data_IF_570844851122
#
_entry.id   IF_570844851122
#
_cell.length_a   1.000
_cell.length_b   1.000
_cell.length_c   1.000
_cell.angle_alpha   90.00
_cell.angle_beta   90.00
_cell.angle_gamma   90.00
#
_symmetry.space_group_name_H-M   'P 1'
#
loop_
_entity.id
_entity.type
_entity.pdbx_description
1 polymer ?
#
# COMPACT_ATOMS: atom_id res chain seq x y z
N UNK A 1 -13.81 -29.18 4.43
CA UNK A 1 -15.18 -30.01 4.40
C UNK A 1 -15.10 -30.98 5.50
N UNK A 2 -15.70 -30.21 6.99
CA UNK A 2 -15.52 -31.52 7.57
C UNK A 2 -16.59 -32.65 7.97
N UNK A 3 -16.76 -33.78 7.88
CA UNK A 3 -17.84 -34.81 8.01
C UNK A 3 -19.15 -34.50 8.53
N UNK A 4 -18.27 -33.71 9.42
CA UNK A 4 -19.48 -33.00 10.51
C UNK A 4 -20.46 -32.35 10.34
N UNK A 5 -20.17 -31.09 9.17
CA UNK A 5 -21.04 -30.20 8.24
C UNK A 5 -21.70 -31.42 7.56
N UNK A 6 -21.15 -32.14 7.09
CA UNK A 6 -22.70 -32.87 6.20
C UNK A 6 -23.82 -33.50 7.05
N UNK A 7 -23.08 -34.15 8.21
CA UNK A 7 -23.63 -34.87 9.02
C UNK A 7 -25.09 -34.17 10.04
N UNK A 8 -24.35 -32.77 9.90
CA UNK A 8 -25.28 -31.61 10.36
C UNK A 8 -26.99 -31.19 9.39
N UNK A 9 -25.75 -31.20 8.19
CA UNK A 9 -26.87 -30.76 6.87
C UNK A 9 -28.11 -31.71 6.86
N UNK A 10 -27.52 -33.25 7.05
CA UNK A 10 -28.51 -34.38 6.31
C UNK A 10 -29.19 -34.30 7.75
N UNK A 11 -29.36 -34.05 8.98
CA UNK A 11 -30.37 -34.19 10.11
C UNK A 11 -30.73 -33.25 9.79
N UNK A 12 -31.05 -32.04 9.93
CA UNK A 12 -31.53 -31.04 9.72
C UNK A 12 -32.69 -31.28 7.97
N UNK A 13 -32.31 -31.78 6.91
CA UNK A 13 -33.30 -31.81 5.91
C UNK A 13 -34.13 -32.59 6.52
N UNK A 14 -34.25 -33.51 7.12
CA UNK A 14 -34.75 -35.07 7.51
C UNK A 14 -35.86 -34.62 8.62
N UNK A 15 -35.77 -33.96 9.50
CA UNK A 15 -36.70 -32.54 10.38
C UNK A 15 -37.09 -31.78 10.14
N UNK A 16 -37.23 -31.51 9.02
CA UNK A 16 -37.87 -30.84 7.94
C UNK A 16 -38.25 -29.16 8.41
N UNK A 17 -37.40 -28.88 9.53
CA UNK A 17 -37.30 -27.86 10.50
C UNK A 17 -36.42 -26.62 9.55
N UNK A 18 -35.50 -26.67 8.08
CA UNK A 18 -34.91 -25.67 7.54
C UNK A 18 -36.14 -24.76 7.07
N UNK A 19 -36.11 -23.54 7.86
CA UNK A 19 -36.38 -21.84 7.80
C UNK A 19 -35.28 -22.07 6.34
N UNK A 20 -35.95 -21.80 5.28
CA UNK A 20 -34.92 -21.37 4.05
C UNK A 20 -34.69 -19.90 4.06
N UNK A 21 -35.45 -19.23 5.25
CA UNK A 21 -34.89 -17.51 5.08
C UNK A 21 -33.55 -17.60 6.49
N UNK A 22 -33.53 -18.46 7.48
CA UNK A 22 -32.39 -18.56 8.05
C UNK A 22 -30.85 -18.90 7.87
N UNK A 23 -30.99 -19.37 6.46
CA UNK A 23 -29.68 -19.96 5.73
C UNK A 23 -29.51 -18.72 4.85
N UNK A 24 -30.46 -17.71 4.76
CA UNK A 24 -29.69 -16.76 4.04
C UNK A 24 -29.42 -15.12 4.79
N UNK A 25 -29.67 -15.47 6.36
CA UNK A 25 -28.80 -14.52 7.30
C UNK A 25 -27.27 -14.76 7.38
N UNK A 26 -26.72 -16.16 7.29
CA UNK A 26 -25.48 -16.94 7.29
C UNK A 26 -24.87 -16.12 6.33
N UNK A 27 -25.00 -15.82 5.24
CA UNK A 27 -24.43 -15.40 3.44
C UNK A 27 -24.45 -14.25 4.01
N UNK A 28 -24.98 -13.59 4.44
CA UNK A 28 -24.05 -11.95 5.33
C UNK A 28 -22.71 -12.18 5.78
N UNK A 29 -21.49 -12.76 5.29
CA UNK A 29 -20.10 -12.67 5.37
C UNK A 29 -19.88 -11.61 4.34
N UNK A 30 -19.81 -10.42 5.16
CA UNK A 30 -18.85 -9.44 4.43
C UNK A 30 -17.33 -9.85 3.49
N UNK A 31 -17.90 -10.24 2.38
CA UNK A 31 -16.46 -11.03 1.46
C UNK A 31 -16.31 -9.89 1.11
N UNK A 32 -14.70 -9.78 1.60
CA UNK A 32 -14.16 -8.57 1.52
C UNK A 32 -13.04 -9.03 0.37
N UNK A 33 -13.57 -8.70 -1.07
CA UNK A 33 -12.78 -8.27 -2.02
C UNK A 33 -11.13 -8.41 -1.95
N UNK A 34 -11.05 -9.57 -1.98
CA UNK A 34 -9.27 -9.50 -2.04
C UNK A 34 -8.20 -9.18 -3.39
N UNK A 35 -7.86 -8.01 -3.26
CA UNK A 35 -6.67 -7.96 -5.00
C UNK A 35 -5.56 -8.79 -4.64
N UNK A 36 -5.52 -10.33 -4.85
CA UNK A 36 -4.81 -10.67 -5.04
C UNK A 36 -3.49 -10.27 -5.89
N UNK A 37 -3.73 -9.33 -7.04
CA UNK A 37 -2.32 -8.85 -7.99
C UNK A 37 -1.95 -7.83 -7.16
N UNK A 38 -2.80 -7.44 -5.96
CA UNK A 38 -1.91 -6.17 -5.32
C UNK A 38 -2.17 -6.22 -4.01
N UNK A 39 -1.28 -7.63 -3.51
CA UNK A 39 -1.31 -7.81 -1.68
C UNK A 39 -0.64 -6.31 -0.94
N UNK A 40 -1.66 -5.68 -0.13
CA UNK A 40 -1.11 -4.33 0.82
C UNK A 40 -0.51 -5.36 1.81
N UNK A 41 0.93 -5.48 0.90
CA UNK A 41 2.30 -5.23 1.99
C UNK A 41 2.50 -5.07 2.71
N UNK A 42 2.10 -3.37 2.92
CA UNK A 42 2.73 -2.31 4.26
C UNK A 42 1.30 -1.88 4.54
N UNK A 43 1.36 -2.06 6.08
CA UNK A 43 0.02 -1.59 6.73
C UNK A 43 -0.34 -0.12 7.31
N UNK A 44 -1.53 0.26 7.19
CA UNK A 44 -1.90 1.77 6.92
C UNK A 44 -1.28 2.55 7.74
N UNK A 45 -1.00 1.67 9.45
CA UNK A 45 -0.08 2.23 10.43
C UNK A 45 1.39 2.61 9.95
N UNK A 46 1.95 1.53 8.83
CA UNK A 46 2.97 1.65 8.23
C UNK A 46 3.51 2.91 7.32
N UNK A 47 2.29 2.97 6.49
CA UNK A 47 2.09 4.25 6.02
C UNK A 47 2.06 5.36 6.86
N UNK A 48 1.61 5.35 7.51
CA UNK A 48 1.33 7.07 8.21
C UNK A 48 2.92 7.13 8.75
N UNK A 49 3.45 5.81 9.47
CA UNK A 49 4.81 5.98 9.94
C UNK A 49 5.74 6.49 8.75
N UNK A 50 5.40 6.02 8.04
CA UNK A 50 6.43 6.52 6.46
C UNK A 50 6.30 8.06 6.37
N UNK A 51 5.29 8.68 6.24
CA UNK A 51 4.24 9.59 5.77
C UNK A 51 5.17 11.10 7.16
N UNK A 52 5.63 10.42 8.26
CA UNK A 52 5.74 11.33 9.70
C UNK A 52 7.67 11.30 9.20
N UNK A 53 8.08 9.94 8.85
CA UNK A 53 9.67 10.15 8.49
C UNK A 53 9.42 10.90 7.00
N UNK A 54 9.40 11.07 6.38
CA UNK A 54 9.20 11.96 5.13
C UNK A 54 8.94 13.62 5.19
N UNK A 55 7.97 13.54 5.95
CA UNK A 55 8.26 14.95 6.52
C UNK A 55 9.16 15.42 7.22
N UNK A 56 9.84 14.68 8.20
CA UNK A 56 11.00 14.81 8.84
C UNK A 56 11.96 15.66 8.34
N UNK A 57 12.61 14.10 7.43
CA UNK A 57 13.55 14.59 5.80
C UNK A 57 13.36 15.34 5.00
N UNK A 58 12.00 15.92 4.84
CA UNK A 58 11.53 17.11 3.72
C UNK A 58 12.12 18.50 4.58
N UNK A 59 11.70 18.22 5.63
CA UNK A 59 12.27 19.51 6.37
C UNK A 59 13.80 19.46 6.38
N UNK A 60 14.27 18.81 6.90
CA UNK A 60 16.04 18.94 6.56
C UNK A 60 16.82 18.92 5.53
N UNK A 61 15.95 18.01 4.34
CA UNK A 61 16.43 18.13 2.79
C UNK A 61 16.26 20.31 2.97
N UNK A 62 15.12 20.54 2.92
CA UNK A 62 14.77 21.98 2.47
C UNK A 62 15.93 22.61 2.80
N UNK A 63 15.85 22.55 4.28
CA UNK A 63 16.93 23.35 5.13
C UNK A 63 18.50 23.50 4.55
N UNK A 64 19.17 22.48 4.48
CA UNK A 64 19.74 21.86 3.24
C UNK A 64 20.24 22.11 1.65
N UNK A 65 18.85 22.59 1.04
CA UNK A 65 19.15 22.72 0.31
C UNK A 65 19.20 24.51 -0.21
N UNK A 66 18.30 25.02 0.65
CA UNK A 66 18.34 26.48 1.36
C UNK A 66 19.22 27.29 1.50
N UNK A 67 20.31 26.42 2.48
CA UNK A 67 21.80 26.79 2.83
C UNK A 67 22.36 26.61 1.54
N UNK A 68 22.66 25.61 0.85
CA UNK A 68 23.65 25.07 -0.36
C UNK A 68 23.86 26.09 -1.82
N UNK A 69 22.41 26.45 -1.82
CA UNK A 69 21.60 26.94 -2.93
C UNK A 69 21.73 28.27 -2.80
N UNK A 70 21.84 29.09 -1.58
CA UNK A 70 21.71 30.41 -0.94
C UNK A 70 20.36 30.86 -1.29
N UNK A 71 19.47 29.90 -1.10
CA UNK A 71 17.70 30.66 -2.07
C UNK A 71 17.07 30.13 -1.68
N UNK A 72 15.54 30.91 -1.35
CA UNK A 72 14.77 30.32 -0.43
C UNK A 72 13.90 28.81 -1.22
N UNK A 73 14.31 27.34 -0.38
CA UNK A 73 13.46 26.50 -1.33
C UNK A 73 12.68 25.64 -0.46
N UNK A 74 11.73 25.54 -0.45
CA UNK A 74 10.32 24.78 -0.39
C UNK A 74 10.04 23.46 -0.78
N UNK A 75 10.02 22.55 -0.10
CA UNK A 75 9.38 20.93 0.09
C UNK A 75 8.49 20.48 0.58
N UNK A 76 7.55 20.04 0.62
CA UNK A 76 6.31 19.94 0.86
C UNK A 76 6.27 18.24 0.06
N UNK A 77 5.60 17.43 1.50
CA UNK A 77 5.43 15.84 0.90
C UNK A 77 4.03 15.73 0.39
N UNK A 78 3.53 15.69 -0.84
CA UNK A 78 2.31 15.57 -1.30
C UNK A 78 1.47 14.18 -1.32
N UNK A 79 2.17 13.14 -1.40
CA UNK A 79 1.33 11.80 -1.08
C UNK A 79 2.61 11.21 -0.34
N UNK A 80 2.38 9.47 0.48
CA UNK A 80 3.13 8.15 0.42
C UNK A 80 2.15 7.34 0.09
N UNK A 81 2.28 6.35 -1.27
CA UNK A 81 1.88 5.18 -1.76
C UNK A 81 2.13 4.56 -1.70
N UNK A 82 1.31 2.57 -1.84
CA UNK A 82 2.34 1.80 -2.07
C UNK A 82 1.29 1.47 -3.85
N UNK A 83 2.70 1.36 -4.80
CA UNK A 83 2.35 0.99 -5.96
C UNK A 83 3.04 -0.18 -6.23
N UNK A 84 2.14 -1.03 -7.18
CA UNK A 84 2.82 -2.14 -8.25
C UNK A 84 4.35 -1.57 -8.95
N UNK A 85 5.45 -2.60 -8.81
CA UNK A 85 6.49 -1.66 -9.95
C UNK A 85 6.45 -2.14 -11.35
N UNK A 86 5.20 -2.45 -11.51
CA UNK A 86 5.00 -2.54 -13.38
C UNK A 86 4.32 -1.17 -13.35
N UNK A 87 3.06 -0.73 -12.38
CA UNK A 87 2.92 0.98 -12.28
C UNK A 87 3.85 1.91 -12.39
N UNK A 88 4.83 2.04 -11.55
CA UNK A 88 5.71 2.52 -11.64
C UNK A 88 6.97 2.74 -12.54
N UNK A 89 7.31 1.44 -12.97
CA UNK A 89 8.19 1.68 -14.07
C UNK A 89 7.17 2.34 -15.66
N UNK A 90 6.03 1.66 -15.54
CA UNK A 90 5.25 2.63 -16.68
C UNK A 90 5.20 4.04 -16.23
N UNK A 91 5.11 4.59 -15.36
CA UNK A 91 5.16 6.25 -14.92
C UNK A 91 6.61 6.93 -15.53
N UNK A 92 7.56 6.34 -15.19
CA UNK A 92 8.89 7.40 -15.60
C UNK A 92 8.71 7.48 -16.88
N UNK A 93 8.82 9.30 -17.34
CA UNK A 93 8.96 9.72 -18.54
C UNK A 93 10.19 9.48 -18.75
N UNK A 94 10.27 9.67 -20.28
CA UNK A 94 11.23 9.58 -21.29
C UNK A 94 11.76 10.72 -22.00
N UNK A 95 12.56 11.43 -21.60
CA UNK A 95 13.76 10.91 -20.77
C UNK A 95 13.39 11.56 -19.24
N UNK A 96 14.03 10.40 -18.58
CA UNK A 96 14.22 10.62 -16.94
C UNK A 96 15.70 10.61 -16.47
N UNK A 97 15.32 11.19 -15.59
CA UNK A 97 16.71 11.54 -14.27
C UNK A 97 16.21 11.24 -13.15
N UNK A 98 17.23 9.64 -12.94
CA UNK A 98 16.62 8.24 -12.07
C UNK A 98 18.04 8.61 -11.21
N UNK A 99 18.22 8.99 -9.99
CA UNK A 99 19.17 8.25 -9.07
C UNK A 99 19.12 7.26 -8.09
N UNK A 100 20.08 5.76 -7.76
CA UNK A 100 19.92 5.19 -7.29
C UNK A 100 20.65 5.40 -5.98
N UNK A 101 20.29 5.17 -4.82
CA UNK A 101 21.33 5.34 -3.71
C UNK A 101 21.22 3.52 -2.67
N UNK A 102 22.33 3.71 -2.43
CA UNK A 102 21.98 2.40 -1.21
C UNK A 102 21.78 2.70 0.00
N UNK A 103 20.36 1.50 0.86
CA UNK A 103 20.27 2.48 1.66
C UNK A 103 21.40 1.85 2.72
N UNK A 104 22.39 2.16 3.12
CA UNK A 104 22.79 1.44 4.22
C UNK A 104 22.57 2.25 5.24
N UNK A 105 22.36 1.59 6.71
CA UNK A 105 22.78 0.38 7.26
C UNK A 105 21.80 -0.43 6.85
N UNK A 106 20.55 -0.19 6.54
CA UNK A 106 19.44 -0.92 5.56
C UNK A 106 19.48 -1.32 4.57
N UNK A 107 18.96 -2.66 3.91
CA UNK A 107 18.98 -3.78 3.00
C UNK A 107 18.36 -3.17 2.02
N UNK A 108 18.57 -2.97 0.52
CA UNK A 108 18.21 -2.61 -0.47
C UNK A 108 18.91 -0.90 -1.18
N UNK A 109 17.83 -0.30 -2.21
CA UNK A 109 18.28 0.20 -2.59
C UNK A 109 16.91 1.33 -2.85
N UNK A 110 17.47 2.95 -2.64
CA UNK A 110 16.47 3.86 -3.12
C UNK A 110 16.42 4.42 -4.02
N UNK A 111 15.36 4.44 -5.18
CA UNK A 111 14.84 5.11 -6.28
C UNK A 111 14.78 6.57 -6.58
N UNK A 112 15.56 7.61 -6.65
CA UNK A 112 14.76 8.49 -7.19
C UNK A 112 14.69 9.21 -8.47
N UNK A 113 13.47 9.70 -8.68
CA UNK A 113 13.04 10.44 -9.77
C UNK A 113 13.08 12.01 -9.92
N UNK A 114 13.69 12.95 -10.57
CA UNK A 114 13.47 14.48 -10.29
C UNK A 114 13.34 14.33 -11.82
N UNK A 115 12.10 15.48 -11.84
CA UNK A 115 11.24 16.03 -13.00
C UNK A 115 12.34 16.68 -13.62
N UNK A 116 12.68 17.20 -15.07
CA UNK A 116 13.96 17.59 -15.40
C UNK A 116 13.63 19.50 -14.96
N UNK A 117 12.35 19.63 -15.25
CA UNK A 117 11.56 20.99 -14.90
C UNK A 117 11.84 21.44 -13.86
N UNK A 118 13.10 21.08 -12.67
CA UNK A 118 13.39 21.63 -11.74
C UNK A 118 14.70 21.64 -11.65
N UNK A 119 15.54 21.21 -12.70
CA UNK A 119 16.70 22.19 -12.89
C UNK A 119 16.84 22.86 -13.70
#
# INVERSE_FOLDING_TARGET
MSQSEIDALLNALDTGDLDVDEIKEEDNRKIREYDFRNPQKISKEQLKTLEVIHENFGRSFQTYLTGNLRTNVKVNILTVDQFAYSEFSNAIPNPAFLLIVDFSPLQGQILIDISPSIM
#
